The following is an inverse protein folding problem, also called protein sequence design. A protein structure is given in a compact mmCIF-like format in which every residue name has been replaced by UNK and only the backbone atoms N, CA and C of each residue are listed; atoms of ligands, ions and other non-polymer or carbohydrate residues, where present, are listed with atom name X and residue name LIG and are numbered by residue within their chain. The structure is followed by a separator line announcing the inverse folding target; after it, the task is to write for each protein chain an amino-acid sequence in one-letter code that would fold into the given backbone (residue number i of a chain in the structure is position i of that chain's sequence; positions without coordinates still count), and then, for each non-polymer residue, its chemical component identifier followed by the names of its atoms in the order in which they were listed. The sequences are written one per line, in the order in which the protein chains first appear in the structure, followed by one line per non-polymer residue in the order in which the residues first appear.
data_IF_479676117288
#
_entry.id   IF_479676117288
#
_cell.length_a   1.000
_cell.length_b   1.000
_cell.length_c   1.000
_cell.angle_alpha   90.00
_cell.angle_beta   90.00
_cell.angle_gamma   90.00
#
_symmetry.space_group_name_H-M   'P 1'
#
loop_
_entity.id
_entity.type
_entity.pdbx_description
1 polymer ?
#
# COMPACT_ATOMS: atom_id res chain seq x y z
N UNK A 1 17.25 -4.49 -3.29
CA UNK A 1 17.75 -4.85 -2.26
C UNK A 1 19.13 -5.31 -1.87
N UNK A 2 19.57 -4.69 -1.53
CA UNK A 2 21.01 -4.63 -1.14
C UNK A 2 21.43 -3.39 -0.60
N UNK A 3 20.72 -2.76 -0.62
CA UNK A 3 21.03 -0.90 0.03
C UNK A 3 20.57 -0.90 1.71
N UNK A 4 20.03 -1.91 2.32
CA UNK A 4 19.98 -1.58 3.56
C UNK A 4 20.67 -3.01 4.91
N UNK A 5 21.15 -3.84 3.67
CA UNK A 5 21.78 -4.45 4.82
C UNK A 5 23.38 -4.47 5.56
N UNK A 6 23.86 -3.15 5.08
CA UNK A 6 24.92 -2.99 5.13
C UNK A 6 24.84 -1.87 6.55
N UNK A 7 23.75 -0.95 7.20
CA UNK A 7 24.02 -0.75 8.21
C UNK A 7 23.83 -2.39 9.43
N UNK A 8 22.64 -2.79 9.19
CA UNK A 8 22.42 -3.65 9.80
C UNK A 8 23.63 -4.43 10.53
N UNK A 9 24.20 -4.98 9.65
CA UNK A 9 25.64 -5.99 9.87
C UNK A 9 25.93 -5.06 10.60
N UNK A 10 26.63 -4.12 10.45
CA UNK A 10 27.56 -3.01 11.32
C UNK A 10 27.36 -2.78 12.74
N UNK A 11 25.58 -3.00 12.99
CA UNK A 11 25.49 -2.63 14.73
C UNK A 11 25.25 -4.07 15.00
N UNK A 12 25.17 -5.21 14.21
CA UNK A 12 25.57 -6.70 14.59
C UNK A 12 27.08 -6.93 15.35
N UNK A 13 28.19 -6.39 14.23
CA UNK A 13 29.36 -6.46 14.86
C UNK A 13 29.74 -5.71 16.13
N UNK A 14 28.66 -5.02 16.52
CA UNK A 14 28.80 -3.52 17.11
C UNK A 14 28.68 -4.55 18.78
N UNK A 15 27.53 -4.86 18.27
CA UNK A 15 26.51 -5.53 19.47
C UNK A 15 27.25 -6.62 20.48
N UNK A 16 27.61 -7.08 19.17
CA UNK A 16 28.79 -8.53 19.64
C UNK A 16 30.27 -8.35 20.27
N UNK A 17 30.54 -7.11 19.45
CA UNK A 17 31.78 -6.49 20.50
C UNK A 17 31.78 -6.18 21.61
N UNK A 18 30.63 -5.05 21.93
CA UNK A 18 29.79 -4.51 23.02
C UNK A 18 29.78 -5.75 24.42
N UNK A 19 29.00 -6.70 23.76
CA UNK A 19 28.25 -7.86 24.70
C UNK A 19 29.74 -8.51 25.21
N UNK A 20 30.62 -8.91 24.41
CA UNK A 20 31.83 -9.51 24.59
C UNK A 20 33.24 -8.43 25.74
N UNK A 21 33.21 -7.63 25.79
CA UNK A 21 33.54 -6.54 26.56
C UNK A 21 32.57 -6.65 27.74
N UNK A 22 31.31 -6.18 27.98
CA UNK A 22 30.58 -6.62 29.21
C UNK A 22 30.81 -7.85 29.84
N UNK A 23 30.75 -8.96 29.34
CA UNK A 23 30.80 -10.37 29.46
C UNK A 23 32.11 -10.99 30.15
N UNK A 24 33.39 -10.04 29.50
CA UNK A 24 34.53 -10.04 30.34
C UNK A 24 35.06 -9.46 31.47
N UNK A 25 33.96 -7.86 31.68
CA UNK A 25 34.37 -7.22 32.42
C UNK A 25 33.63 -7.67 33.90
N UNK A 26 32.43 -8.32 33.51
CA UNK A 26 31.48 -9.08 34.52
C UNK A 26 32.34 -10.26 35.03
N UNK A 27 32.43 -11.03 34.51
CA UNK A 27 33.67 -12.20 34.72
C UNK A 27 34.74 -11.46 35.69
N UNK A 28 35.09 -10.91 35.50
CA UNK A 28 36.57 -10.41 36.44
C UNK A 28 35.87 -9.96 37.66
N UNK A 29 34.74 -9.36 37.78
CA UNK A 29 34.13 -8.68 39.34
C UNK A 29 33.79 -9.90 39.56
N UNK A 30 33.46 -11.10 39.70
CA UNK A 30 33.63 -12.74 39.57
C UNK A 30 34.20 -13.90 39.72
N UNK A 31 35.59 -12.73 39.73
CA UNK A 31 36.68 -13.84 39.86
C UNK A 31 36.77 -14.89 39.08
N UNK A 32 36.34 -14.61 37.91
CA UNK A 32 37.09 -16.14 36.66
C UNK A 32 38.21 -15.59 36.20
N UNK A 33 38.99 -16.28 36.22
CA UNK A 33 40.59 -15.99 35.83
C UNK A 33 40.15 -16.06 33.79
N UNK A 34 40.97 -15.19 33.69
CA UNK A 34 41.23 -14.84 31.88
C UNK A 34 41.73 -15.43 31.00
N UNK A 35 42.25 -16.74 31.01
CA UNK A 35 42.51 -17.73 30.17
C UNK A 35 42.15 -18.25 29.46
N UNK A 36 43.07 -18.38 28.34
CA UNK A 36 42.69 -18.61 26.71
C UNK A 36 41.22 -19.50 26.59
N UNK A 37 40.69 -20.35 27.02
CA UNK A 37 39.35 -21.64 27.07
C UNK A 37 38.49 -20.48 27.69
N UNK A 38 38.36 -19.41 28.96
CA UNK A 38 37.30 -18.57 29.02
C UNK A 38 37.06 -17.79 28.51
N UNK A 39 38.87 -16.52 27.81
CA UNK A 39 38.27 -15.65 26.53
C UNK A 39 37.28 -16.48 25.66
N UNK A 40 37.57 -17.22 24.90
CA UNK A 40 36.13 -18.11 24.06
C UNK A 40 35.06 -18.09 24.08
N UNK A 41 34.72 -19.04 25.60
CA UNK A 41 33.30 -19.59 26.04
C UNK A 41 32.98 -17.94 26.43
N UNK A 42 33.40 -16.81 26.73
CA UNK A 42 32.69 -15.94 26.89
C UNK A 42 32.22 -15.44 25.50
N UNK A 43 33.16 -15.38 24.61
CA UNK A 43 33.09 -15.11 22.87
C UNK A 43 32.00 -15.76 22.82
N UNK A 44 31.43 -16.84 22.73
CA UNK A 44 30.98 -17.65 22.27
C UNK A 44 29.27 -17.23 22.76
N UNK A 45 29.46 -16.99 23.91
CA UNK A 45 28.41 -16.92 25.05
C UNK A 45 27.71 -15.09 24.12
N UNK A 46 28.48 -14.10 23.94
CA UNK A 46 28.22 -13.01 23.41
C UNK A 46 28.00 -13.20 22.02
N UNK A 47 28.53 -13.75 20.96
CA UNK A 47 27.82 -14.06 19.92
C UNK A 47 26.77 -14.46 19.93
N UNK A 48 26.23 -15.75 20.65
CA UNK A 48 24.85 -16.16 20.66
C UNK A 48 23.63 -15.46 21.43
N UNK A 49 24.27 -14.91 22.27
CA UNK A 49 23.74 -13.33 22.68
C UNK A 49 22.92 -12.15 21.84
N UNK A 50 24.35 -12.05 21.59
CA UNK A 50 23.89 -10.92 20.13
C UNK A 50 23.01 -11.37 19.41
N UNK A 51 22.95 -13.11 19.09
CA UNK A 51 21.96 -13.18 18.19
C UNK A 51 20.99 -13.52 18.17
N UNK A 52 20.62 -13.66 19.86
CA UNK A 52 19.38 -13.88 20.01
C UNK A 52 18.34 -12.30 20.19
N UNK A 53 19.19 -11.23 20.46
CA UNK A 53 19.04 -9.90 20.60
C UNK A 53 18.79 -9.58 19.24
N UNK A 54 19.38 -9.70 18.16
CA UNK A 54 19.24 -9.45 16.79
C UNK A 54 17.95 -9.79 16.15
N UNK A 55 17.60 -11.53 16.60
CA UNK A 55 16.46 -12.09 16.31
C UNK A 55 14.89 -11.74 17.38
N UNK A 56 15.04 -11.31 18.52
CA UNK A 56 14.10 -10.37 19.21
C UNK A 56 14.07 -9.30 18.28
N UNK A 57 14.77 -8.57 18.22
CA UNK A 57 15.37 -7.02 17.12
C UNK A 57 14.11 -7.23 16.36
N UNK A 58 14.57 -7.80 15.22
CA UNK A 58 13.31 -8.19 14.06
C UNK A 58 12.72 -8.79 14.20
N UNK A 59 12.09 -9.29 15.50
CA UNK A 59 10.58 -9.83 15.53
C UNK A 59 9.74 -8.83 16.13
N UNK A 60 10.14 -8.24 17.30
CA UNK A 60 9.82 -7.27 17.93
C UNK A 60 10.26 -6.08 17.47
N UNK A 61 10.94 -5.48 16.48
CA UNK A 61 10.85 -4.43 15.97
C UNK A 61 11.16 -4.65 14.38
N UNK A 62 10.43 -5.13 13.55
CA UNK A 62 10.53 -5.28 12.21
C UNK A 62 10.90 -4.09 11.75
N UNK A 63 11.65 -4.05 10.32
CA UNK A 63 12.23 -2.74 9.48
C UNK A 63 11.34 -2.33 9.13
N UNK A 64 10.94 -1.27 9.17
CA UNK A 64 9.56 -0.60 8.34
C UNK A 64 9.76 -0.65 7.32
N UNK A 65 7.98 -0.83 7.02
CA UNK A 65 8.02 -1.49 5.97
C UNK A 65 8.28 -0.25 4.50
N UNK A 66 8.14 1.31 4.94
CA UNK A 66 8.26 2.03 3.99
C UNK A 66 8.97 3.31 4.90
N UNK A 67 9.11 4.80 4.94
CA UNK A 67 9.57 5.55 5.22
C UNK A 67 8.04 6.95 5.15
N UNK A 68 7.29 7.70 5.61
CA UNK A 68 6.19 8.50 5.36
C UNK A 68 6.96 9.63 4.73
N UNK A 69 5.78 10.19 4.08
CA UNK A 69 6.72 11.32 3.45
C UNK A 69 5.64 12.57 4.04
N UNK A 70 6.24 13.74 4.39
CA UNK A 70 5.56 14.79 5.05
C UNK A 70 4.60 15.51 4.11
N UNK A 71 4.70 15.46 2.87
CA UNK A 71 4.18 15.92 1.57
C UNK A 71 2.85 15.30 1.26
N UNK A 72 2.41 14.15 1.65
CA UNK A 72 1.40 13.34 1.71
C UNK A 72 -0.22 13.69 2.40
N UNK A 73 0.35 14.41 3.39
CA UNK A 73 -0.89 15.13 4.85
C UNK A 73 -1.24 16.44 3.75
N UNK A 74 -0.81 17.02 2.97
CA UNK A 74 -1.43 17.93 1.81
C UNK A 74 -2.08 17.40 0.85
N UNK A 75 -2.10 15.92 0.31
CA UNK A 75 -2.88 15.44 -0.69
C UNK A 75 -4.14 14.22 -0.27
N UNK A 76 -4.68 14.74 1.57
CA UNK A 76 -5.49 14.35 1.60
C UNK A 76 -7.03 15.17 1.58
N UNK A 77 -8.27 14.62 1.34
CA UNK A 77 -8.85 15.11 1.62
C UNK A 77 -9.86 15.30 2.98
N UNK A 78 -9.79 16.64 3.33
CA UNK A 78 -10.48 16.51 4.61
C UNK A 78 -11.43 17.21 5.16
N UNK A 79 -12.51 17.68 3.72
CA UNK A 79 -13.47 18.09 3.91
C UNK A 79 -13.46 19.17 3.76
N UNK A 80 -12.56 20.12 4.22
CA UNK A 80 -11.86 21.32 4.22
C UNK A 80 -11.18 21.84 3.59
N UNK A 81 -10.55 21.18 2.65
CA UNK A 81 -9.64 20.86 1.12
C UNK A 81 -10.43 19.70 0.43
N UNK A 82 -10.85 19.87 -0.98
CA UNK A 82 -11.39 19.00 -1.73
C UNK A 82 -9.98 18.85 -2.61
N UNK A 83 -9.54 17.76 -3.06
CA UNK A 83 -8.62 17.46 -3.67
C UNK A 83 -8.88 18.02 -5.35
N UNK A 84 -10.40 17.73 -5.52
CA UNK A 84 -10.92 17.89 -6.93
C UNK A 84 -11.35 19.18 -7.15
N UNK A 85 -11.49 19.84 -8.21
CA UNK A 85 -12.10 21.30 -8.78
C UNK A 85 -13.61 20.81 -9.26
N UNK A 86 -14.20 21.49 -8.82
CA UNK A 86 -15.45 21.44 -9.51
C UNK A 86 -15.45 22.44 -11.22
N UNK A 87 -15.77 21.51 -11.91
CA UNK A 87 -15.91 22.44 -12.89
C UNK A 87 -17.18 23.46 -13.46
N UNK A 88 -18.09 23.09 -12.73
CA UNK A 88 -19.44 24.36 -12.47
C UNK A 88 -19.81 24.21 -11.07
N UNK A 89 -20.47 25.17 -10.88
CA UNK A 89 -21.22 25.05 -9.57
C UNK A 89 -22.25 24.51 -9.31
N UNK A 90 -22.88 23.82 -10.40
CA UNK A 90 -23.90 22.67 -10.24
C UNK A 90 -23.52 21.36 -10.45
N UNK A 91 -22.56 21.09 -10.29
CA UNK A 91 -21.82 19.98 -10.27
C UNK A 91 -21.74 19.00 -9.05
N UNK A 92 -22.11 18.11 -8.76
CA UNK A 92 -22.51 17.34 -7.98
C UNK A 92 -20.97 16.93 -6.79
N UNK A 93 -20.58 17.00 -5.93
CA UNK A 93 -19.12 17.03 -5.63
C UNK A 93 -19.33 15.83 -4.69
N UNK A 94 -18.71 15.36 -5.51
CA UNK A 94 -18.48 13.54 -4.95
C UNK A 94 -17.99 12.86 -3.89
N UNK A 95 -16.56 13.96 -4.00
CA UNK A 95 -15.84 13.87 -2.92
C UNK A 95 -16.40 14.86 -1.33
N UNK A 96 -17.12 15.98 -1.52
CA UNK A 96 -17.83 16.36 -0.69
C UNK A 96 -19.13 15.17 -0.08
N UNK A 97 -19.53 14.71 -1.08
CA UNK A 97 -20.77 13.23 -0.57
C UNK A 97 -20.01 12.33 0.08
N UNK A 98 -18.58 11.70 -0.23
CA UNK A 98 -18.08 10.94 0.78
C UNK A 98 -17.53 11.44 2.36
N UNK A 99 -17.29 12.55 2.12
CA UNK A 99 -16.60 13.36 3.82
C UNK A 99 -18.24 13.10 4.34
N UNK A 100 -19.67 13.87 3.61
CA UNK A 100 -20.63 14.09 4.12
C UNK A 100 -22.05 12.57 4.94
N UNK A 101 -21.20 11.53 3.87
CA UNK A 101 -21.26 10.11 4.22
C UNK A 101 -20.57 9.90 5.75
N UNK A 102 -19.27 9.90 5.41
CA UNK A 102 -18.17 9.54 6.63
C UNK A 102 -18.62 10.58 8.34
N UNK A 103 -19.21 11.80 8.09
CA UNK A 103 -19.70 12.54 9.35
C UNK A 103 -20.59 11.32 9.77
N UNK A 104 -21.21 10.22 9.34
CA UNK A 104 -22.34 9.59 9.98
C UNK A 104 -22.11 8.52 10.77
N UNK A 105 -20.55 8.41 10.30
CA UNK A 105 -20.20 7.07 10.88
C UNK A 105 -19.55 7.45 12.28
N UNK A 106 -18.99 6.59 13.35
CA UNK A 106 -18.40 6.01 14.17
C UNK A 106 -17.21 5.76 14.09
N UNK A 107 -16.16 6.07 14.01
CA UNK A 107 -14.55 6.01 13.12
C UNK A 107 -13.71 5.00 13.93
N UNK A 108 -14.41 4.65 15.71
CA UNK A 108 -14.14 3.49 16.25
C UNK A 108 -14.98 2.35 16.25
N UNK A 109 -15.91 2.13 15.16
CA UNK A 109 -16.82 1.03 15.09
C UNK A 109 -17.16 0.99 13.24
N UNK A 110 -16.05 1.03 12.79
CA UNK A 110 -16.68 1.56 11.03
C UNK A 110 -15.60 -0.08 10.08
N UNK A 111 -15.90 -0.03 8.59
CA UNK A 111 -15.19 -0.21 8.22
C UNK A 111 -14.28 0.83 7.81
N UNK A 112 -13.00 0.43 7.52
CA UNK A 112 -11.92 1.58 6.98
C UNK A 112 -11.09 1.38 5.34
N UNK A 113 -11.68 2.16 4.90
CA UNK A 113 -11.11 2.05 3.12
C UNK A 113 -10.38 3.41 2.94
N UNK A 114 -9.65 3.11 1.98
CA UNK A 114 -8.92 4.63 1.46
C UNK A 114 -8.61 4.53 -0.03
N UNK A 115 -9.51 5.21 -0.74
CA UNK A 115 -8.96 5.49 -2.28
C UNK A 115 -7.92 6.52 -2.55
N UNK A 116 -7.35 5.67 -3.34
CA UNK A 116 -6.11 6.57 -4.25
C UNK A 116 -7.16 6.90 -5.64
N UNK A 117 -6.89 8.53 -5.98
CA UNK A 117 -7.09 8.83 -6.87
C UNK A 117 -6.33 9.75 -7.88
N UNK A 118 -6.38 10.25 -9.03
CA UNK A 118 -5.17 10.96 -10.16
C UNK A 118 -5.97 12.33 -9.82
N UNK A 119 -6.13 12.88 -9.04
CA UNK A 119 -6.65 14.03 -8.75
C UNK A 119 -6.65 15.46 -9.60
N UNK A 120 -4.93 15.57 -9.03
CA UNK A 120 -4.57 17.17 -9.99
C UNK A 120 -4.83 16.39 -11.90
N UNK A 121 -4.02 15.29 -11.82
CA UNK A 121 -3.61 14.74 -13.36
C UNK A 121 -4.80 14.42 -14.02
N UNK A 122 -5.21 13.39 -13.40
CA UNK A 122 -6.73 13.16 -14.23
C UNK A 122 -7.84 13.46 -13.64
N UNK A 123 -8.59 14.56 -13.21
CA UNK A 123 -9.38 15.33 -12.66
C UNK A 123 -10.87 14.19 -13.38
N UNK A 124 -11.06 13.98 -14.73
CA UNK A 124 -12.11 13.31 -15.17
C UNK A 124 -11.87 12.15 -14.57
N UNK A 125 -10.92 11.13 -14.42
CA UNK A 125 -11.07 10.15 -14.03
C UNK A 125 -11.01 9.85 -12.61
N UNK A 126 -10.37 10.56 -12.15
CA UNK A 126 -11.00 11.00 -10.02
C UNK A 126 -12.07 11.31 -9.96
N UNK A 127 -13.19 12.07 -10.39
CA UNK A 127 -14.21 12.55 -10.40
C UNK A 127 -15.24 10.86 -10.35
N UNK A 128 -15.05 10.39 -11.54
CA UNK A 128 -15.50 9.46 -11.73
C UNK A 128 -15.65 8.30 -10.79
N UNK A 129 -14.25 7.85 -10.78
CA UNK A 129 -13.94 7.06 -9.05
C UNK A 129 -15.01 7.30 -8.22
N UNK A 130 -14.81 8.65 -7.78
CA UNK A 130 -15.00 9.26 -6.44
C UNK A 130 -16.78 8.77 -6.78
N UNK A 131 -17.43 9.15 -7.95
CA UNK A 131 -18.61 9.01 -7.98
C UNK A 131 -18.97 7.74 -7.89
N UNK A 132 -18.45 6.74 -8.07
CA UNK A 132 -18.67 5.26 -7.52
C UNK A 132 -19.31 4.68 -6.26
N UNK A 133 -17.40 5.51 -5.60
CA UNK A 133 -17.23 5.53 -4.02
C UNK A 133 -18.89 6.10 -3.14
N UNK A 134 -18.73 7.13 -3.93
CA UNK A 134 -19.71 8.02 -3.12
C UNK A 134 -20.92 7.57 -3.03
N UNK A 135 -21.34 7.44 -4.46
CA UNK A 135 -22.47 6.26 -4.31
C UNK A 135 -22.72 4.73 -3.72
N UNK A 136 -21.44 4.32 -3.86
CA UNK A 136 -21.64 2.39 -3.08
C UNK A 136 -21.93 2.93 -1.67
N UNK A 137 -20.69 3.75 -1.15
CA UNK A 137 -20.69 4.11 0.27
C UNK A 137 -22.33 4.21 0.52
N UNK A 138 -22.57 5.49 0.24
CA UNK A 138 -24.22 5.56 0.48
C UNK A 138 -25.29 4.55 0.30
N UNK A 139 -24.94 3.99 -0.39
CA UNK A 139 -25.97 2.30 -0.52
C UNK A 139 -25.73 1.38 0.95
N UNK A 140 -24.35 1.52 1.10
CA UNK A 140 -23.90 0.82 2.07
C UNK A 140 -24.38 0.84 3.63
N UNK A 141 -24.17 2.22 3.86
CA UNK A 141 -24.16 2.86 4.99
C UNK A 141 -26.07 3.01 5.18
N UNK A 142 -26.40 3.44 4.24
CA UNK A 142 -27.95 3.64 4.48
C UNK A 142 -28.47 1.84 4.70
N UNK A 143 -27.96 1.04 4.13
CA UNK A 143 -28.54 -0.14 4.40
C UNK A 143 -28.66 -0.65 5.38
N UNK A 144 -27.58 0.40 6.89
CA UNK A 144 -27.49 0.33 8.14
C UNK A 144 -27.70 -1.79 8.06
N UNK A 145 -26.78 -2.48 7.57
CA UNK A 145 -26.45 -4.10 8.19
C UNK A 145 -24.82 -4.41 7.64
N UNK A 146 -24.79 -5.13 8.75
CA UNK A 146 -23.48 -5.36 8.72
C UNK A 146 -23.04 -7.11 8.01
N UNK A 147 -22.20 -6.79 6.83
CA UNK A 147 -22.29 -8.32 6.17
C UNK A 147 -21.91 -9.31 7.05
N UNK A 148 -21.20 -9.26 7.73
CA UNK A 148 -20.29 -10.24 8.70
C UNK A 148 -20.81 -10.63 9.84
N UNK A 149 -22.51 -10.02 9.96
CA UNK A 149 -23.36 -10.53 11.06
C UNK A 149 -24.11 -11.15 10.46
N UNK A 150 -24.57 -11.97 10.55
CA UNK A 150 -26.05 -12.59 9.96
C UNK A 150 -27.25 -12.57 10.96
N UNK A 151 -27.04 -11.33 12.23
CA UNK A 151 -28.20 -11.31 12.46
C UNK A 151 -27.91 -10.00 12.62
N UNK A 152 -29.29 -9.31 12.45
CA UNK A 152 -29.57 -7.90 12.69
C UNK A 152 -28.52 -7.17 13.89
N UNK A 153 -27.50 -6.84 13.53
CA UNK A 153 -26.78 -5.48 14.73
C UNK A 153 -27.66 -4.52 15.42
N UNK A 154 -27.59 -4.23 16.29
CA UNK A 154 -28.01 -2.99 16.97
C UNK A 154 -27.07 -1.96 16.64
N UNK A 155 -25.64 -1.93 16.19
CA UNK A 155 -24.88 -0.90 15.65
C UNK A 155 -23.82 -2.00 14.71
N UNK A 156 -24.22 -1.42 13.84
CA UNK A 156 -23.84 -2.31 12.34
C UNK A 156 -22.51 -1.40 11.69
N UNK A 157 -21.65 -2.25 11.55
CA UNK A 157 -20.40 -1.08 10.81
C UNK A 157 -20.38 -0.88 9.52
N UNK A 158 -20.33 0.58 9.72
CA UNK A 158 -20.69 1.50 8.24
C UNK A 158 -19.06 1.69 7.57
N UNK A 159 -19.13 2.16 6.19
CA UNK A 159 -18.10 2.32 5.77
C UNK A 159 -17.82 3.59 5.85
N UNK A 160 -16.37 3.63 6.11
CA UNK A 160 -15.26 5.28 6.42
C UNK A 160 -14.45 5.02 4.92
N UNK A 161 -14.13 6.42 4.60
CA UNK A 161 -13.36 6.09 3.23
C UNK A 161 -12.85 7.42 3.71
N UNK A 162 -11.41 7.09 3.47
CA UNK A 162 -10.41 7.85 3.10
C UNK A 162 -10.00 8.33 1.66
N UNK A 163 -9.52 9.41 1.15
CA UNK A 163 -9.34 9.65 -0.06
C UNK A 163 -8.24 10.41 0.09
N UNK A 164 -6.82 10.23 -1.34
CA UNK A 164 -5.97 10.53 -1.23
C UNK A 164 -6.06 10.53 -2.63
N UNK A 165 -4.46 12.35 -3.21
CA UNK A 165 -4.09 12.21 -4.31
C UNK A 165 -2.99 11.25 -4.52
N UNK A 166 -3.00 10.51 -5.75
CA UNK A 166 -1.55 9.56 -5.48
C UNK A 166 -1.39 11.18 -7.06
N UNK A 167 -1.41 11.87 -7.85
CA UNK A 167 -1.56 12.37 -8.96
C UNK A 167 -1.38 11.36 -10.24
N UNK A 168 -1.50 10.72 -10.38
CA UNK A 168 -1.33 9.75 -11.79
C UNK A 168 0.07 9.34 -11.79
N UNK A 169 1.19 9.76 -10.49
CA UNK A 169 2.21 9.64 -10.50
C UNK A 169 3.00 8.16 -10.07
N UNK A 170 3.82 7.43 -10.37
CA UNK A 170 4.63 6.71 -9.54
C UNK A 170 5.01 6.82 -8.23
N UNK A 171 5.78 7.80 -7.93
CA UNK A 171 6.64 8.02 -7.13
C UNK A 171 5.82 8.70 -5.77
N UNK A 172 4.80 9.66 -6.57
CA UNK A 172 3.80 10.11 -5.86
C UNK A 172 2.60 8.80 -4.78
N UNK A 173 1.97 7.69 -5.96
CA UNK A 173 1.73 6.73 -5.63
C UNK A 173 2.05 6.04 -4.68
N UNK A 174 3.51 5.81 -4.80
CA UNK A 174 4.17 4.97 -3.49
C UNK A 174 4.87 5.44 -2.49
N UNK A 175 4.52 6.60 -2.14
CA UNK A 175 4.47 7.45 -1.07
C UNK A 175 3.10 7.65 -0.28
N UNK A 176 2.13 7.25 -1.05
CA UNK A 176 0.49 7.54 -1.35
C UNK A 176 0.35 6.66 -0.20
N UNK A 177 0.81 4.98 -0.89
CA UNK A 177 0.45 4.16 -0.47
C UNK A 177 1.09 3.46 1.10
N UNK A 178 2.61 4.20 1.39
CA UNK A 178 3.93 4.25 2.12
C UNK A 178 3.05 4.67 3.57
N UNK A 179 2.11 5.88 3.16
CA UNK A 179 1.19 6.58 4.71
C UNK A 179 0.00 6.04 4.58
N UNK A 180 -0.66 5.14 3.64
CA UNK A 180 -1.84 4.65 4.30
C UNK A 180 -1.00 3.29 5.25
N UNK A 181 -0.23 2.69 4.40
CA UNK A 181 0.26 1.55 5.27
C UNK A 181 0.60 1.66 6.70
N UNK A 182 1.58 3.19 6.82
CA UNK A 182 1.80 3.28 8.37
C UNK A 182 1.37 4.61 9.09
N UNK A 183 -0.03 4.95 8.41
CA UNK A 183 -0.49 5.82 8.91
C UNK A 183 -1.10 5.86 10.64
N UNK A 184 -0.75 5.96 11.72
CA UNK A 184 -1.23 5.49 12.80
C UNK A 184 -2.59 5.99 13.32
N UNK A 185 -3.45 6.95 12.35
CA UNK A 185 -4.91 6.57 12.68
C UNK A 185 -5.84 5.73 11.43
N UNK A 186 -4.82 5.67 10.24
CA UNK A 186 -5.65 4.20 9.55
C UNK A 186 -4.93 2.72 9.81
N UNK A 187 -4.64 2.70 11.14
CA UNK A 187 -4.12 1.14 11.72
C UNK A 187 -5.40 -0.15 10.96
N UNK A 188 -6.57 0.08 10.83
CA UNK A 188 -7.36 -1.11 10.24
C UNK A 188 -8.00 -1.15 9.15
N UNK A 189 -7.10 -0.31 8.08
CA UNK A 189 -7.32 -0.05 6.76
C UNK A 189 -7.80 -1.44 6.19
N UNK A 190 -9.10 -2.04 5.79
CA UNK A 190 -8.98 -3.12 5.51
C UNK A 190 -8.72 -3.48 3.95
N UNK A 191 -8.54 -2.04 3.13
CA UNK A 191 -7.94 -2.31 1.78
C UNK A 191 -8.43 -1.00 1.07
N UNK A 192 -7.75 -0.62 -0.11
CA UNK A 192 -7.35 0.44 -0.82
C UNK A 192 -8.22 0.20 -2.37
N UNK A 193 -9.16 1.26 -2.79
CA UNK A 193 -9.66 1.45 -4.34
C UNK A 193 -8.69 2.23 -4.81
N UNK A 194 -8.42 2.41 -6.42
CA UNK A 194 -7.39 2.30 -6.83
C UNK A 194 -6.18 1.75 -6.79
N UNK A 195 -4.76 2.09 -7.85
CA UNK A 195 -4.69 3.61 -7.99
C UNK A 195 -5.52 3.47 -9.65
N UNK A 196 -5.08 4.58 -10.32
CA UNK A 196 -6.10 4.85 -11.56
C UNK A 196 -4.95 4.11 -12.22
N UNK A 197 -3.93 4.61 -12.71
CA UNK A 197 -3.28 3.89 -13.65
C UNK A 197 -2.40 2.73 -13.97
N UNK A 198 -1.89 1.76 -14.60
CA UNK A 198 -1.01 0.49 -14.43
C UNK A 198 0.17 1.36 -13.83
N UNK A 199 0.58 2.17 -13.91
CA UNK A 199 2.28 2.75 -13.20
C UNK A 199 1.73 2.99 -12.04
N UNK A 200 0.72 3.96 -11.69
CA UNK A 200 1.24 4.14 -10.60
C UNK A 200 0.42 2.60 -9.31
N UNK A 201 -0.67 1.99 -9.81
CA UNK A 201 -0.64 0.96 -9.21
C UNK A 201 0.48 -0.22 -8.97
N UNK A 202 0.96 0.08 -10.08
CA UNK A 202 2.67 -1.16 -10.13
C UNK A 202 3.56 -0.81 -8.53
N UNK A 203 3.59 0.32 -8.54
CA UNK A 203 4.60 1.08 -7.48
C UNK A 203 3.78 0.72 -6.03
N UNK A 204 2.84 1.64 -6.63
CA UNK A 204 1.65 1.41 -4.70
C UNK A 204 1.64 -0.09 -4.15
N UNK A 205 0.90 -1.24 -5.18
CA UNK A 205 1.27 -2.67 -5.18
C UNK A 205 2.68 -3.06 -3.77
N UNK A 206 3.73 -3.00 -4.44
CA UNK A 206 5.09 -3.15 -3.99
C UNK A 206 4.82 -2.97 -2.37
N UNK A 207 4.24 -2.11 -2.18
CA UNK A 207 3.89 -1.25 -0.65
C UNK A 207 2.78 -2.35 -0.08
N UNK A 208 1.46 -2.45 -0.35
CA UNK A 208 0.31 -2.93 -0.25
C UNK A 208 0.71 -4.69 -0.23
N UNK A 209 1.84 -4.84 -0.79
CA UNK A 209 1.77 -6.31 -0.55
C UNK A 209 3.16 -6.83 0.52
N UNK A 210 3.89 -6.09 0.92
CA UNK A 210 4.21 -6.11 2.15
C UNK A 210 3.68 -5.87 3.58
N UNK A 211 2.80 -4.79 3.28
CA UNK A 211 2.34 -3.98 4.52
C UNK A 211 0.82 -5.07 4.85
N UNK A 212 0.22 -6.19 3.56
CA UNK A 212 -0.42 -7.34 3.54
C UNK A 212 -1.81 -6.62 3.30
N UNK A 213 -1.71 -5.52 2.77
CA UNK A 213 -3.63 -4.27 2.58
C UNK A 213 -3.68 -4.70 1.37
N UNK A 214 -4.98 -5.31 0.90
CA UNK A 214 -5.67 -5.75 -0.48
C UNK A 214 -6.17 -4.13 -1.17
N UNK A 215 -5.68 -5.11 -2.24
CA UNK A 215 -5.86 -3.20 -3.29
C UNK A 215 -6.67 -4.15 -4.26
N UNK A 216 -8.23 -3.02 -4.53
CA UNK A 216 -8.84 -3.30 -5.84
C UNK A 216 -8.48 -1.71 -6.78
N UNK A 217 -7.96 -2.13 -8.43
CA UNK A 217 -8.69 -1.03 -8.95
C UNK A 217 -9.29 -1.31 -9.55
N UNK A 218 -10.25 0.25 -9.87
CA UNK A 218 -11.38 0.00 -11.12
C UNK A 218 -11.06 0.16 -12.43
N UNK A 219 -9.81 0.76 -12.54
CA UNK A 219 -9.53 1.14 -13.98
C UNK A 219 -8.22 0.84 -14.51
N UNK A 220 -7.12 -0.20 -13.75
CA UNK A 220 -6.11 -0.42 -14.45
C UNK A 220 -5.88 -1.44 -14.70
N UNK A 221 -5.60 -1.99 -16.17
CA UNK A 221 -5.86 -3.40 -16.57
C UNK A 221 -4.47 -4.09 -17.37
N UNK A 222 -2.71 -3.21 -17.07
CA UNK A 222 -1.89 -3.97 -16.99
C UNK A 222 -1.95 -5.42 -16.39
N UNK A 223 -2.04 -6.81 -17.63
CA UNK A 223 -1.83 -7.80 -16.77
C UNK A 223 -0.55 -8.03 -16.21
N UNK A 224 0.10 -7.34 -15.80
CA UNK A 224 1.71 -7.69 -15.19
C UNK A 224 0.86 -7.26 -13.77
N UNK A 225 0.14 -6.84 -13.63
CA UNK A 225 -0.60 -6.55 -11.94
C UNK A 225 -1.58 -7.73 -11.82
N UNK A 226 -0.90 -8.90 -11.38
CA UNK A 226 -1.62 -9.90 -10.72
C UNK A 226 -1.40 -10.76 -9.45
N UNK A 227 -2.06 -11.28 -9.18
CA UNK A 227 -1.96 -12.20 -7.84
C UNK A 227 -0.75 -13.44 -8.35
N UNK A 228 0.57 -13.43 -7.48
CA UNK A 228 1.71 -14.20 -7.96
C UNK A 228 2.01 -15.23 -6.40
N UNK A 229 3.25 -15.65 -6.37
CA UNK A 229 3.72 -16.33 -5.43
C UNK A 229 3.71 -14.97 -4.48
N UNK A 230 4.34 -14.07 -5.12
CA UNK A 230 5.05 -13.06 -3.93
C UNK A 230 3.80 -11.92 -3.67
N UNK A 231 2.69 -12.06 -4.32
CA UNK A 231 1.35 -10.71 -4.20
C UNK A 231 0.37 -11.57 -4.19
N UNK A 232 -0.61 -11.47 -3.56
CA UNK A 232 -1.48 -11.74 -2.87
C UNK A 232 -2.78 -11.11 -2.86
N UNK A 233 -2.31 -9.88 -2.74
CA UNK A 233 -3.30 -8.70 -2.38
C UNK A 233 -4.11 -8.15 -3.92
N UNK A 234 -3.50 -8.27 -4.79
CA UNK A 234 -4.38 -7.58 -5.80
C UNK A 234 -5.38 -8.43 -6.28
N UNK A 235 -6.03 -7.00 -6.66
CA UNK A 235 -7.79 -7.36 -7.41
C UNK A 235 -7.89 -6.58 -8.64
N UNK A 236 -9.11 -6.85 -9.25
CA UNK A 236 -9.20 -5.67 -10.31
C UNK A 236 -10.88 -5.93 -10.19
N UNK A 237 -11.38 -4.74 -10.59
CA UNK A 237 -13.14 -4.39 -11.28
C UNK A 237 -12.71 -4.62 -12.44
N UNK A 238 -11.92 -4.31 -13.52
CA UNK A 238 -11.94 -4.11 -14.78
C UNK A 238 -11.25 -5.16 -15.82
N UNK A 239 -11.52 -5.51 -16.79
CA UNK A 239 -10.79 -6.33 -18.00
C UNK A 239 -9.53 -6.46 -17.85
N UNK A 240 -8.49 -7.56 -18.15
CA UNK A 240 -6.76 -7.16 -18.42
C UNK A 240 -6.92 -6.76 -19.60
N UNK A 241 -5.84 -6.15 -20.17
CA UNK A 241 -5.23 -5.89 -21.36
C UNK A 241 -5.10 -6.99 -22.16
N UNK A 242 -4.55 -8.36 -21.45
CA UNK A 242 -4.66 -9.95 -22.23
C UNK A 242 -5.94 -9.92 -23.16
N UNK A 243 -7.13 -9.84 -22.15
CA UNK A 243 -8.53 -9.96 -22.56
C UNK A 243 -8.87 -8.99 -24.05
N UNK A 244 -8.42 -8.09 -23.45
CA UNK A 244 -8.46 -6.81 -24.39
C UNK A 244 -7.82 -6.70 -25.49
N UNK A 245 -6.51 -7.20 -26.02
CA UNK A 245 -5.42 -7.26 -26.97
C UNK A 245 -6.53 -8.64 -27.68
N UNK A 246 -6.63 -9.28 -27.20
CA UNK A 246 -7.39 -9.99 -27.84
C UNK A 246 -8.12 -10.33 -28.43
N UNK A 247 -9.25 -9.45 -27.85
CA UNK A 247 -10.64 -8.96 -28.06
C UNK A 247 -10.15 -8.03 -29.77
N UNK A 248 -8.85 -7.32 -29.62
CA UNK A 248 -8.71 -6.58 -30.88
C UNK A 248 -8.13 -6.92 -31.77
N UNK A 249 -7.62 -8.02 -31.33
CA UNK A 249 -7.18 -8.94 -32.39
C UNK A 249 -7.41 -9.77 -33.20
N UNK A 250 -8.99 -10.44 -32.54
CA UNK A 250 -10.02 -11.10 -33.11
C UNK A 250 -11.17 -9.99 -33.90
N UNK A 251 -10.96 -8.92 -33.89
CA UNK A 251 -12.01 -8.36 -34.70
C UNK A 251 -11.84 -7.48 -35.94
N UNK A 252 -10.26 -7.19 -35.76
CA UNK A 252 -9.41 -6.60 -36.84
C UNK A 252 -8.33 -7.53 -37.77
N UNK A 253 -8.11 -8.78 -36.87
CA UNK A 253 -7.52 -10.16 -37.51
C UNK A 253 -7.77 -10.14 -39.36
N UNK A 254 -8.48 -9.32 -39.82
CA UNK A 254 -9.53 -9.94 -41.76
C UNK A 254 -8.55 -8.57 -42.39
N UNK A 255 -8.29 -7.37 -41.37
CA UNK A 255 -7.74 -6.08 -42.17
C UNK A 255 -6.15 -5.79 -42.48
N UNK A 256 -5.61 -7.53 -42.57
CA UNK A 256 -4.35 -7.71 -42.96
C UNK A 256 -3.17 -6.70 -42.49
N UNK A 257 -2.80 -6.03 -42.84
CA UNK A 257 -1.54 -4.99 -42.20
C UNK A 257 -2.13 -4.06 -41.53
N UNK A 258 -1.37 -4.04 -39.79
CA UNK A 258 -1.88 -2.83 -38.90
C UNK A 258 -0.37 -2.64 -38.55
N UNK A 259 -0.81 -1.13 -38.52
CA UNK A 259 0.38 -0.18 -37.80
C UNK A 259 0.15 0.00 -36.15
N UNK A 260 0.57 0.07 -35.31
CA UNK A 260 0.33 0.15 -33.78
C UNK A 260 1.07 1.34 -33.07
N UNK A 261 0.48 2.13 -33.01
CA UNK A 261 1.05 3.20 -31.85
C UNK A 261 1.03 3.66 -30.78
N UNK A 262 1.94 3.40 -29.51
CA UNK A 262 1.92 3.08 -28.15
C UNK A 262 3.05 3.88 -28.09
N UNK A 263 2.52 4.49 -26.16
CA UNK A 263 3.36 5.66 -25.49
C UNK A 263 4.25 4.34 -25.00
N UNK A 264 5.85 4.46 -24.77
CA UNK A 264 7.26 3.95 -24.55
C UNK A 264 6.98 3.49 -22.91
N UNK A 265 6.97 4.52 -22.49
CA UNK A 265 7.18 4.73 -20.87
C UNK A 265 6.20 4.53 -20.13
N UNK A 266 5.35 3.77 -20.59
CA UNK A 266 3.38 3.84 -20.01
C UNK A 266 3.55 2.09 -20.28
N UNK A 267 3.60 1.74 -18.86
CA UNK A 267 3.06 0.56 -18.78
C UNK A 267 1.93 -0.82 -19.33
N UNK A 268 0.27 0.27 -18.91
CA UNK A 268 -0.78 0.09 -19.84
C UNK A 268 -0.63 0.04 -21.29
N UNK A 269 0.23 1.26 -21.69
CA UNK A 269 0.39 1.25 -23.25
C UNK A 269 0.89 -0.09 -23.59
N UNK A 270 2.64 0.11 -23.71
CA UNK A 270 4.15 -0.91 -23.57
C UNK A 270 2.97 -2.52 -23.58
N UNK A 271 2.04 -2.61 -22.61
CA UNK A 271 1.76 -4.42 -22.24
C UNK A 271 0.55 -4.41 -23.70
N UNK A 272 -0.36 -3.58 -23.72
CA UNK A 272 -1.30 -3.80 -24.24
C UNK A 272 -1.28 -4.03 -25.90
N UNK A 273 -0.01 -3.10 -26.40
CA UNK A 273 0.46 -3.41 -27.44
C UNK A 273 1.15 -4.68 -27.66
N UNK A 274 1.88 -5.14 -26.53
CA UNK A 274 2.58 -6.85 -26.62
C UNK A 274 1.58 -7.90 -26.67
N UNK A 275 0.11 -7.37 -25.82
CA UNK A 275 -0.97 -8.57 -25.96
C UNK A 275 -1.69 -8.31 -27.17
N UNK A 276 -1.95 -7.58 -27.78
CA UNK A 276 -2.72 -7.45 -29.21
C UNK A 276 -1.45 -7.84 -29.99
N UNK A 277 0.36 -8.26 -29.85
CA UNK A 277 0.86 -9.07 -30.93
C UNK A 277 0.39 -10.37 -30.75
#
# INVERSE_FOLDING_TARGET
MIFNVVPDFLFFIIEVVLLNIALNLLANSIHIPPTPRNRIILAVIALFLALILFWIKNIVYPPPICQPSPDVATRLSTGGNNLITKNTPYEKDREQKIYDNNRQVDANNSYLLAVAVPGNARQQAARAMLAGVADAQTKFNQAQKDPTTPKKSSQPKLLNIVVVDDNDDKDVASKVACQIATNPEWKNILGVIGHHSSNASKAALEIYAKAGITMITPTSTSTNLRQDSNNKVFFRATVSNAALGRSLADEIGTLGKVRIFYEGNNEYSKELKNKFK
#
